data_IF_933367362497
#
_entry.id   IF_933367362497
#
_cell.length_a   1.000
_cell.length_b   1.000
_cell.length_c   1.000
_cell.angle_alpha   90.00
_cell.angle_beta   90.00
_cell.angle_gamma   90.00
#
_symmetry.space_group_name_H-M   'P 1'
#
loop_
_entity.id
_entity.type
_entity.pdbx_description
1 polymer ?
#
# COMPACT_ATOMS: atom_id res chain seq x y z
N UNK A 1 10.20 2.25 4.80
CA UNK A 1 9.74 2.23 3.58
C UNK A 1 7.93 2.75 4.27
N UNK A 2 7.28 3.32 3.18
CA UNK A 2 5.67 3.93 3.24
C UNK A 2 5.33 2.85 2.24
N UNK A 3 3.71 2.01 2.91
CA UNK A 3 2.98 0.77 2.01
C UNK A 3 1.41 1.69 2.29
N UNK A 4 0.84 1.48 0.67
CA UNK A 4 -1.02 2.16 0.99
C UNK A 4 -1.53 0.82 1.23
N UNK A 5 -2.71 0.39 2.17
CA UNK A 5 -3.18 -0.24 2.13
C UNK A 5 -4.90 0.48 1.91
N UNK A 6 -6.06 -0.20 1.14
CA UNK A 6 -7.03 0.31 0.81
C UNK A 6 -8.03 0.07 2.29
N UNK A 7 -8.80 1.08 2.92
CA UNK A 7 -9.75 0.58 3.58
C UNK A 7 -11.04 0.34 2.55
N UNK A 8 -11.31 -0.74 3.10
CA UNK A 8 -12.85 -1.14 2.06
C UNK A 8 -14.14 -0.53 1.93
N UNK A 9 -13.99 0.41 3.51
CA UNK A 9 -15.42 1.13 3.35
C UNK A 9 -15.08 2.84 2.48
N UNK A 10 -15.82 3.58 2.34
CA UNK A 10 -16.05 4.84 1.58
C UNK A 10 -16.47 6.06 2.17
N UNK A 11 -15.97 6.67 2.03
CA UNK A 11 -16.96 8.16 2.78
C UNK A 11 -17.70 9.07 1.18
N UNK A 12 -18.61 9.09 1.95
CA UNK A 12 -19.32 10.29 1.11
C UNK A 12 -19.30 11.59 1.39
N UNK A 13 -18.61 12.26 0.62
CA UNK A 13 -18.44 14.09 0.61
C UNK A 13 -19.27 14.72 -0.16
N UNK A 14 -20.17 15.19 0.41
CA UNK A 14 -20.81 16.73 -0.51
C UNK A 14 -20.29 17.31 -1.26
N UNK A 15 -21.03 16.98 -2.05
CA UNK A 15 -20.30 17.98 -3.18
C UNK A 15 -19.03 17.86 -4.12
N UNK A 16 -18.65 16.51 -3.77
CA UNK A 16 -17.21 15.87 -4.55
C UNK A 16 -17.31 14.10 -4.24
N UNK A 17 -18.53 13.57 -4.40
CA UNK A 17 -19.20 12.25 -4.47
C UNK A 17 -18.40 11.34 -3.70
N UNK A 18 -18.02 10.60 -4.35
CA UNK A 18 -17.34 9.23 -2.93
C UNK A 18 -15.67 9.10 -3.50
N UNK A 19 -14.78 9.60 -2.02
CA UNK A 19 -14.10 9.66 -1.75
C UNK A 19 -13.35 8.28 -0.93
N UNK A 20 -12.06 7.52 -1.32
CA UNK A 20 -11.56 6.67 -0.91
C UNK A 20 -10.62 6.78 0.36
N UNK A 21 -10.76 5.45 1.17
CA UNK A 21 -10.08 5.87 2.31
C UNK A 21 -8.50 4.67 2.45
N UNK A 22 -7.72 5.17 2.61
CA UNK A 22 -6.30 4.22 2.65
C UNK A 22 -5.26 4.68 3.69
N UNK A 23 -5.01 3.11 4.47
CA UNK A 23 -3.93 3.26 5.70
C UNK A 23 -2.56 3.77 4.88
N UNK A 24 -1.88 4.44 4.74
CA UNK A 24 -0.48 4.89 4.66
C UNK A 24 0.36 4.67 6.08
N UNK A 25 0.94 3.31 6.12
CA UNK A 25 1.80 3.11 6.71
C UNK A 25 3.08 2.88 6.38
N UNK A 26 4.08 3.51 7.85
CA UNK A 26 5.44 4.16 7.45
C UNK A 26 6.27 2.62 8.55
N UNK A 27 6.97 2.31 7.67
CA UNK A 27 7.25 0.45 8.16
C UNK A 27 8.81 1.27 8.71
N UNK A 28 9.10 1.10 9.16
CA UNK A 28 10.81 1.42 9.65
C UNK A 28 11.05 0.40 9.73
N UNK A 29 12.65 -0.18 10.00
CA UNK A 29 13.57 -1.38 9.72
C UNK A 29 13.24 -2.26 11.09
N UNK A 30 13.65 -3.63 10.82
CA UNK A 30 13.33 -4.71 11.26
C UNK A 30 12.56 -4.79 12.90
N UNK A 31 13.24 -3.38 13.60
CA UNK A 31 12.69 -4.00 15.29
C UNK A 31 11.93 -2.79 15.44
N UNK A 32 11.22 -1.70 14.75
CA UNK A 32 10.29 -0.88 15.15
C UNK A 32 8.66 -0.82 14.67
N UNK A 33 8.21 -0.85 15.58
CA UNK A 33 6.68 -0.43 14.80
C UNK A 33 6.04 0.65 13.99
N UNK A 34 5.11 -0.23 13.31
CA UNK A 34 4.85 0.30 12.46
C UNK A 34 3.61 1.65 12.57
N UNK A 35 4.19 3.31 12.03
CA UNK A 35 3.08 4.17 12.15
C UNK A 35 2.02 4.40 10.89
N UNK A 36 0.95 4.50 11.62
CA UNK A 36 -0.55 4.62 10.88
C UNK A 36 -0.91 5.72 10.60
N UNK A 37 -1.38 6.25 9.02
CA UNK A 37 -2.26 7.99 8.77
C UNK A 37 -3.46 6.99 8.12
N UNK A 38 -4.65 7.64 8.49
CA UNK A 38 -5.59 7.52 7.88
C UNK A 38 -5.45 8.63 6.48
N UNK A 39 -5.74 8.21 5.22
CA UNK A 39 -5.55 9.41 4.39
C UNK A 39 -6.42 9.16 3.73
N UNK A 40 -7.59 10.20 2.59
CA UNK A 40 -8.39 10.03 2.06
C UNK A 40 -7.66 10.38 0.47
N UNK A 41 -8.16 9.58 -0.40
CA UNK A 41 -7.97 9.47 -2.14
C UNK A 41 -9.29 10.21 -2.63
N UNK A 42 -8.88 11.59 -3.38
CA UNK A 42 -10.05 12.15 -4.12
C UNK A 42 -9.36 12.14 -5.56
N UNK A 43 -10.01 11.49 -6.43
CA UNK A 43 -9.44 11.01 -7.77
C UNK A 43 -10.03 11.87 -8.78
N UNK A 44 -10.82 13.61 -8.19
CA UNK A 44 -11.00 15.02 -8.81
C UNK A 44 -9.62 15.46 -8.73
N UNK A 45 -8.58 15.11 -8.26
CA UNK A 45 -7.86 16.08 -7.70
C UNK A 45 -6.33 15.47 -8.23
N UNK A 46 -5.81 13.98 -8.16
CA UNK A 46 -5.13 13.96 -8.75
C UNK A 46 -5.00 12.19 -9.11
N UNK A 47 -4.55 12.07 -10.34
CA UNK A 47 -4.01 10.40 -10.60
C UNK A 47 -4.12 9.62 -9.32
N UNK A 48 -4.36 8.25 -8.96
CA UNK A 48 -4.24 7.59 -8.03
C UNK A 48 -2.34 7.37 -8.18
N UNK A 49 -2.13 7.27 -8.75
CA UNK A 49 -0.76 7.05 -8.68
C UNK A 49 0.50 8.07 -8.45
N UNK A 50 -0.03 9.23 -8.95
CA UNK A 50 0.50 10.41 -8.62
C UNK A 50 0.33 10.78 -7.08
N UNK A 51 -0.73 10.83 -6.61
CA UNK A 51 -0.87 10.70 -5.10
C UNK A 51 -0.38 9.53 -4.42
N UNK A 52 0.07 8.59 -4.45
CA UNK A 52 0.63 7.47 -3.86
C UNK A 52 2.10 8.32 -3.77
N UNK A 53 2.80 8.80 -5.01
CA UNK A 53 4.13 9.31 -5.04
C UNK A 53 3.66 10.31 -3.94
N UNK A 54 3.24 11.39 -4.20
CA UNK A 54 3.71 12.35 -3.19
C UNK A 54 3.08 12.27 -1.76
N UNK A 55 2.60 10.84 -1.10
CA UNK A 55 2.89 10.86 0.10
C UNK A 55 4.33 9.55 0.47
N UNK A 56 4.82 9.47 -0.94
CA UNK A 56 6.05 9.22 -0.88
C UNK A 56 6.05 7.29 -0.22
N UNK A 57 4.88 6.83 -1.14
CA UNK A 57 4.34 5.27 -1.08
C UNK A 57 5.14 4.70 -1.83
N UNK A 58 6.09 3.92 -1.15
CA UNK A 58 6.66 2.59 -2.36
C UNK A 58 6.08 1.54 -2.91
N UNK A 59 4.54 1.32 -2.56
CA UNK A 59 3.71 -0.42 -3.08
C UNK A 59 2.32 -0.14 -1.99
N UNK A 60 1.57 -0.97 -2.61
CA UNK A 60 0.26 -0.92 -2.31
C UNK A 60 0.07 -2.44 -1.83
N UNK A 61 -0.15 -2.81 -0.52
CA UNK A 61 -0.76 -4.01 -0.05
C UNK A 61 -2.51 -4.04 -0.15
N UNK A 62 -2.98 -5.18 -0.91
CA UNK A 62 -4.33 -5.04 -1.17
C UNK A 62 -5.04 -6.17 -1.42
N UNK A 63 -6.41 -6.82 -1.22
CA UNK A 63 -6.82 -8.55 -1.38
C UNK A 63 -7.28 -8.27 -2.42
N UNK A 64 -8.03 -7.62 -3.14
CA UNK A 64 -8.12 -7.27 -4.56
C UNK A 64 -6.59 -6.68 -5.40
N UNK A 65 -6.91 -7.15 -6.75
CA UNK A 65 -6.26 -6.73 -7.92
C UNK A 65 -7.41 -5.88 -8.90
N UNK A 66 -7.14 -4.24 -8.51
CA UNK A 66 -7.45 -3.37 -9.53
C UNK A 66 -6.89 -3.09 -10.69
N UNK A 67 -7.42 -3.84 -11.47
CA UNK A 67 -6.58 -3.80 -12.90
C UNK A 67 -5.99 -2.53 -13.22
N UNK A 68 -7.49 -1.41 -13.24
CA UNK A 68 -7.68 -0.34 -14.07
C UNK A 68 -6.64 0.59 -13.36
N UNK A 69 -6.11 0.13 -12.27
CA UNK A 69 -5.12 0.78 -11.48
C UNK A 69 -3.63 0.89 -11.71
N UNK A 70 -3.42 -0.54 -12.00
CA UNK A 70 -1.59 -1.33 -12.03
C UNK A 70 -1.41 -0.37 -12.84
N UNK A 71 -1.02 0.06 -14.25
CA UNK A 71 -0.30 1.18 -15.29
C UNK A 71 -0.21 2.38 -14.69
N UNK A 72 -0.78 2.88 -13.57
CA UNK A 72 -0.72 4.20 -13.18
C UNK A 72 0.30 3.90 -11.80
N UNK A 73 0.32 3.32 -11.79
CA UNK A 73 1.39 2.29 -10.36
C UNK A 73 2.78 2.61 -10.74
N UNK A 74 2.70 1.55 -11.94
CA UNK A 74 3.91 1.23 -12.54
C UNK A 74 4.68 2.35 -13.05
N UNK A 75 3.91 3.37 -13.34
CA UNK A 75 4.95 4.99 -14.21
C UNK A 75 4.85 5.55 -13.01
N UNK A 76 4.77 5.27 -11.52
CA UNK A 76 5.50 5.89 -10.38
C UNK A 76 6.09 4.84 -9.18
N UNK A 77 7.01 4.08 -10.17
CA UNK A 77 7.58 3.26 -9.27
C UNK A 77 6.82 2.46 -7.90
N UNK A 78 5.62 2.50 -8.18
CA UNK A 78 4.39 1.71 -6.99
C UNK A 78 4.51 -0.15 -6.98
N UNK A 79 5.33 -0.88 -6.43
CA UNK A 79 4.71 -2.01 -6.48
C UNK A 79 3.40 -2.38 -6.25
N UNK A 80 2.47 -3.79 -6.45
CA UNK A 80 1.72 -4.23 -5.98
C UNK A 80 1.88 -5.06 -5.51
N UNK A 81 1.22 -5.60 -4.48
CA UNK A 81 0.98 -6.63 -3.45
C UNK A 81 -0.51 -7.26 -3.19
N UNK A 82 -0.83 -8.42 -3.78
CA UNK A 82 -2.14 -9.08 -3.39
C UNK A 82 -2.16 -9.98 -2.51
N UNK A 83 -2.71 -10.59 -1.55
CA UNK A 83 -3.22 -11.20 -0.89
C UNK A 83 -4.11 -11.64 -0.58
N UNK A 84 -4.53 -12.46 0.37
CA UNK A 84 -5.61 -12.98 0.92
C UNK A 84 -6.41 -11.66 2.05
N UNK A 85 -7.93 -11.77 1.81
CA UNK A 85 -8.24 -10.45 2.83
C UNK A 85 -8.01 -10.95 4.52
N UNK A 86 -7.54 -10.00 4.85
CA UNK A 86 -7.43 -9.61 6.49
C UNK A 86 -7.42 -8.30 6.97
N UNK A 87 -7.13 -8.08 8.48
CA UNK A 87 -6.78 -6.40 9.16
C UNK A 87 -5.98 -5.79 8.36
N UNK A 88 -6.05 -4.88 8.31
CA UNK A 88 -4.52 -4.15 8.34
C UNK A 88 -3.46 -3.98 8.47
N UNK A 89 -3.38 -4.44 9.91
CA UNK A 89 -2.05 -5.14 10.47
C UNK A 89 -1.40 -6.26 10.19
N UNK A 90 -2.78 -7.22 10.44
CA UNK A 90 -2.03 -8.76 9.48
C UNK A 90 -1.95 -8.78 8.27
N UNK A 91 -2.30 -7.83 7.23
CA UNK A 91 -1.59 -7.56 5.38
C UNK A 91 -0.30 -7.38 6.39
N UNK A 92 0.26 -5.98 6.58
CA UNK A 92 1.51 -5.60 6.96
C UNK A 92 2.26 -7.02 7.87
N UNK A 93 1.76 -7.39 8.31
CA UNK A 93 3.04 -8.54 9.22
C UNK A 93 3.12 -9.76 8.38
N UNK A 94 2.02 -10.09 7.34
CA UNK A 94 2.79 -11.11 6.27
C UNK A 94 3.50 -10.32 5.21
N UNK A 95 3.51 -9.85 4.93
CA UNK A 95 4.24 -8.58 3.78
C UNK A 95 5.46 -8.27 4.33
N UNK A 96 5.99 -8.33 5.72
CA UNK A 96 7.54 -7.94 6.31
C UNK A 96 7.78 -9.67 6.34
N UNK A 97 6.80 -10.74 6.71
CA UNK A 97 7.34 -12.06 6.97
C UNK A 97 7.63 -12.58 5.31
N UNK A 98 6.90 -12.38 4.43
CA UNK A 98 7.65 -12.83 2.90
C UNK A 98 8.62 -11.77 2.58
N UNK A 99 8.83 -10.64 2.75
CA UNK A 99 10.27 -10.50 2.27
C UNK A 99 11.09 -10.73 3.09
N UNK A 100 11.21 -10.66 4.42
CA UNK A 100 12.45 -11.23 5.03
C UNK A 100 12.58 -12.81 5.12
N UNK A 101 11.73 -13.37 4.23
CA UNK A 101 11.76 -15.09 3.52
C UNK A 101 12.78 -14.62 2.20
N UNK A 102 12.40 -13.89 1.75
CA UNK A 102 13.02 -13.26 0.55
C UNK A 102 14.31 -13.21 0.49
N UNK A 103 14.85 -12.28 1.43
CA UNK A 103 15.73 -11.72 1.52
C UNK A 103 17.31 -12.54 2.14
N UNK A 104 16.65 -13.64 3.28
CA UNK A 104 17.32 -14.81 3.46
C UNK A 104 17.36 -15.91 2.22
N UNK A 105 16.47 -16.32 1.76
CA UNK A 105 16.50 -17.47 0.54
C UNK A 105 17.97 -16.35 -0.63
N UNK A 106 17.85 -15.42 -0.87
CA UNK A 106 18.83 -14.78 -1.44
C UNK A 106 20.17 -14.65 -0.72
N UNK A 107 20.17 -14.19 0.62
CA UNK A 107 21.52 -14.60 0.95
C UNK A 107 22.14 -16.06 1.27
N UNK A 108 21.42 -17.13 1.28
CA UNK A 108 21.27 -18.24 1.35
C UNK A 108 22.23 -18.70 0.02
N UNK A 109 21.67 -18.04 -1.12
CA UNK A 109 22.12 -18.55 -2.66
C UNK A 109 23.17 -17.82 -3.25
N UNK A 110 24.02 -16.96 -2.23
CA UNK A 110 25.45 -16.17 -2.27
C UNK A 110 26.79 -17.24 -1.99
N UNK A 111 26.58 -18.21 -0.89
CA UNK A 111 27.70 -18.81 0.26
C UNK A 111 27.77 -20.04 -1.11
#
# INVERSE_FOLDING_TARGET
MKVAIPYYHRLVSPHKGLARLFFIVSIPGEQQNPSWQLHTYDPETASFGQWLAEQLVSGIVSSDRPTWLLSGLERQWVWHWQTSPAEPAELVARWRETRSLEDAGNQALVL
#
